data_IF_386424504929
#
_entry.id   IF_386424504929
#
_cell.length_a   1.000
_cell.length_b   1.000
_cell.length_c   1.000
_cell.angle_alpha   90.00
_cell.angle_beta   90.00
_cell.angle_gamma   90.00
#
_symmetry.space_group_name_H-M   'P 1'
#
loop_
_entity.id
_entity.type
_entity.pdbx_description
1 polymer ?
#
# COMPACT_ATOMS: atom_id res chain seq x y z
N UNK A 1 -21.71 -7.91 27.53
CA UNK A 1 -21.18 -7.70 27.41
C UNK A 1 -21.25 -8.30 27.05
N UNK A 2 -21.05 -8.49 26.35
CA UNK A 2 -21.26 -8.93 26.01
C UNK A 2 -20.41 -9.41 25.22
N UNK A 3 -19.62 -9.25 25.02
CA UNK A 3 -18.47 -10.03 23.67
C UNK A 3 -18.64 -11.46 24.76
N UNK A 4 -18.74 -12.07 24.30
CA UNK A 4 -18.30 -12.92 24.34
C UNK A 4 -17.21 -13.37 23.76
N UNK A 5 -17.14 -14.66 22.93
CA UNK A 5 -16.02 -14.99 22.72
C UNK A 5 -15.39 -14.42 21.53
N UNK A 6 -14.64 -14.46 21.29
CA UNK A 6 -13.70 -13.76 19.83
C UNK A 6 -14.36 -14.72 18.41
N UNK A 7 -14.69 -13.59 17.78
CA UNK A 7 -15.46 -14.36 16.33
C UNK A 7 -14.17 -15.10 15.96
N UNK A 8 -14.72 -16.31 14.85
CA UNK A 8 -12.98 -16.78 14.34
C UNK A 8 -12.18 -15.68 13.30
N UNK A 9 -11.25 -16.35 13.57
CA UNK A 9 -10.08 -15.46 12.96
C UNK A 9 -10.46 -14.87 11.55
N UNK A 10 -10.53 -13.78 11.08
CA UNK A 10 -11.49 -13.60 9.67
C UNK A 10 -10.49 -14.09 8.36
N UNK A 11 -10.81 -14.03 7.50
CA UNK A 11 -10.05 -14.55 6.14
C UNK A 11 -8.90 -13.74 5.86
N UNK A 12 -9.43 -12.45 6.18
CA UNK A 12 -8.89 -11.14 5.49
C UNK A 12 -8.17 -10.48 6.72
N UNK A 13 -6.56 -9.83 6.72
CA UNK A 13 -6.39 -9.38 7.49
C UNK A 13 -6.84 -8.02 8.11
N UNK A 14 -6.56 -7.24 9.32
CA UNK A 14 -7.17 -6.18 9.68
C UNK A 14 -6.76 -4.93 8.57
N UNK A 15 -7.30 -3.92 7.98
CA UNK A 15 -6.84 -3.01 7.33
C UNK A 15 -5.62 -2.09 7.34
N UNK A 16 -5.59 -2.19 8.02
CA UNK A 16 -3.82 -1.52 8.47
C UNK A 16 -2.44 -2.49 8.18
N UNK A 17 -3.21 -3.75 8.91
CA UNK A 17 -1.88 -4.67 8.64
C UNK A 17 -1.79 -5.14 6.92
N UNK A 18 -3.33 -5.33 6.47
CA UNK A 18 -3.37 -5.07 5.01
C UNK A 18 -2.69 -4.18 4.24
N UNK A 19 -2.91 -3.31 4.58
CA UNK A 19 -2.35 -1.86 3.69
C UNK A 19 -0.61 -1.88 4.00
N UNK A 20 -0.35 -2.54 4.72
CA UNK A 20 1.43 -2.48 5.01
C UNK A 20 2.01 -3.55 4.50
N UNK A 21 1.08 -4.66 4.25
CA UNK A 21 1.34 -5.81 3.64
C UNK A 21 1.50 -5.49 1.78
N UNK A 22 0.35 -4.65 1.63
CA UNK A 22 0.29 -4.20 0.13
C UNK A 22 1.31 -3.36 0.24
N UNK A 23 1.77 -2.30 0.48
CA UNK A 23 3.39 -1.56 0.50
C UNK A 23 4.53 -2.07 0.66
N UNK A 24 4.22 -2.98 1.47
CA UNK A 24 5.84 -4.08 1.34
C UNK A 24 5.86 -4.62 0.12
N UNK A 25 4.93 -5.12 -0.62
CA UNK A 25 4.72 -6.12 -1.60
C UNK A 25 5.09 -5.15 -2.80
N UNK A 26 4.76 -3.66 -2.73
CA UNK A 26 5.28 -3.05 -4.20
C UNK A 26 5.85 -2.47 -3.73
N UNK A 27 6.91 -2.39 -2.75
CA UNK A 27 7.81 -1.74 -2.17
C UNK A 27 9.36 -3.10 -2.63
N UNK A 28 8.87 -4.43 -2.44
CA UNK A 28 9.53 -5.54 -3.21
C UNK A 28 9.68 -5.58 -4.53
N UNK A 29 8.69 -5.36 -4.99
CA UNK A 29 8.09 -5.97 -6.35
C UNK A 29 9.17 -4.54 -7.52
N UNK A 30 9.19 -3.33 -6.48
CA UNK A 30 10.25 -2.04 -7.31
C UNK A 30 11.37 -1.57 -7.56
N UNK A 31 12.00 -2.05 -6.03
CA UNK A 31 12.93 -2.18 -5.76
C UNK A 31 14.10 -2.92 -6.27
N UNK A 32 13.64 -3.60 -6.74
CA UNK A 32 14.45 -4.54 -7.57
C UNK A 32 14.77 -3.87 -9.08
N UNK A 33 14.75 -2.80 -9.47
CA UNK A 33 14.64 -1.95 -10.34
C UNK A 33 14.91 -0.76 -10.46
N UNK A 34 14.24 -0.36 -9.42
CA UNK A 34 14.07 1.50 -9.15
C UNK A 34 15.07 1.52 -7.70
N UNK A 35 15.20 3.06 -7.67
CA UNK A 35 15.94 3.79 -6.30
C UNK A 35 14.34 4.50 -6.18
N UNK A 36 14.55 4.86 -4.80
CA UNK A 36 13.45 5.56 -4.19
C UNK A 36 13.78 6.99 -4.89
N UNK A 37 12.76 7.79 -5.11
CA UNK A 37 12.64 9.58 -5.57
C UNK A 37 11.67 10.59 -4.73
N UNK A 38 12.01 10.77 -3.74
CA UNK A 38 10.95 11.59 -3.13
C UNK A 38 10.30 12.92 -4.11
N UNK A 39 9.19 13.29 -3.37
CA UNK A 39 8.51 14.51 -4.14
C UNK A 39 9.10 15.44 -4.15
N UNK A 40 9.80 15.66 -3.75
CA UNK A 40 10.84 16.82 -4.03
C UNK A 40 12.03 17.12 -4.89
N UNK A 41 12.23 15.52 -5.37
CA UNK A 41 13.48 15.13 -6.33
C UNK A 41 12.66 15.00 -7.43
N UNK A 42 11.58 14.46 -7.31
CA UNK A 42 11.09 14.20 -8.67
C UNK A 42 11.38 14.75 -10.43
N UNK A 43 12.10 13.99 -11.06
CA UNK A 43 12.25 14.72 -12.53
C UNK A 43 11.30 15.11 -13.28
N UNK A 44 11.19 16.19 -13.91
CA UNK A 44 10.26 16.53 -15.44
C UNK A 44 8.82 16.08 -14.07
N UNK A 45 8.65 15.95 -12.94
CA UNK A 45 7.33 16.40 -12.49
C UNK A 45 6.44 14.86 -12.98
N UNK A 46 6.91 14.11 -12.83
CA UNK A 46 6.33 13.04 -12.83
C UNK A 46 5.91 12.06 -11.71
N UNK A 47 4.42 12.31 -10.92
CA UNK A 47 4.92 11.88 -9.92
C UNK A 47 4.18 9.89 -10.17
N UNK A 48 3.96 9.50 -11.65
CA UNK A 48 3.49 7.86 -11.59
C UNK A 48 4.85 7.61 -11.62
N UNK A 49 5.94 8.07 -12.01
CA UNK A 49 7.23 6.81 -12.16
C UNK A 49 7.61 6.23 -11.42
N UNK A 50 7.99 4.86 -11.33
CA UNK A 50 8.00 4.09 -10.34
C UNK A 50 9.25 4.49 -9.46
N UNK A 51 10.07 5.34 -9.47
CA UNK A 51 10.77 5.56 -8.27
C UNK A 51 9.75 6.59 -7.12
N UNK A 52 9.43 7.08 -7.58
CA UNK A 52 8.60 7.73 -6.71
C UNK A 52 7.41 7.15 -6.22
N UNK A 53 6.95 5.90 -6.78
CA UNK A 53 6.13 5.11 -6.26
C UNK A 53 6.79 3.89 -5.13
N UNK A 54 8.32 4.09 -5.61
CA UNK A 54 8.77 3.21 -4.23
C UNK A 54 9.32 4.34 -3.08
N UNK A 55 9.55 5.31 -3.58
CA UNK A 55 9.39 5.81 -2.22
C UNK A 55 8.34 6.28 -1.48
N UNK A 56 6.76 6.52 -1.98
CA UNK A 56 5.85 6.27 -1.04
C UNK A 56 5.43 5.13 -0.59
N UNK A 57 6.17 4.10 -0.81
CA UNK A 57 6.15 2.81 -0.33
C UNK A 57 6.74 3.06 0.76
N UNK A 58 7.71 3.23 0.52
CA UNK A 58 9.21 3.20 2.00
C UNK A 58 8.29 4.41 3.50
N UNK A 59 7.84 5.53 2.59
CA UNK A 59 7.33 6.72 3.21
C UNK A 59 6.38 6.32 4.09
N UNK A 60 5.47 5.04 3.52
CA UNK A 60 4.19 5.09 4.16
C UNK A 60 4.07 4.58 5.17
N UNK A 61 4.99 3.05 4.77
CA UNK A 61 5.10 1.76 6.02
C UNK A 61 4.97 2.46 7.32
N UNK A 62 6.01 3.13 7.48
CA UNK A 62 6.30 3.23 9.13
C UNK A 62 5.03 4.44 9.82
N UNK A 63 4.69 4.44 8.85
CA UNK A 63 3.42 5.46 9.45
C UNK A 63 2.22 5.33 9.37
N UNK A 64 1.70 3.66 8.59
CA UNK A 64 0.71 3.06 9.12
C UNK A 64 0.26 2.42 10.28
N UNK A 65 1.75 2.28 10.80
CA UNK A 65 1.15 1.79 12.12
C UNK A 65 1.71 2.60 13.25
N UNK A 66 1.58 3.67 12.65
CA UNK A 66 2.18 5.10 14.03
C UNK A 66 1.09 5.46 14.45
N UNK A 67 0.66 5.05 15.90
CA UNK A 67 -0.35 5.05 16.27
C UNK A 67 -0.26 6.91 16.94
N UNK A 68 -1.46 7.76 16.28
CA UNK A 68 -1.74 8.96 16.49
C UNK A 68 -0.35 9.72 15.76
N UNK A 69 0.35 9.34 15.20
CA UNK A 69 1.75 9.85 15.06
C UNK A 69 2.05 9.90 12.78
N UNK A 70 1.23 9.25 12.59
CA UNK A 70 1.03 8.17 11.52
C UNK A 70 0.07 8.88 10.74
N UNK A 71 0.34 8.35 9.49
CA UNK A 71 -1.08 8.08 8.55
C UNK A 71 -2.69 8.36 8.92
N UNK A 72 -3.49 8.88 8.95
CA UNK A 72 -5.12 8.39 8.88
C UNK A 72 -5.21 7.50 7.61
N UNK A 73 -5.95 6.90 7.77
CA UNK A 73 -7.05 5.11 7.56
C UNK A 73 -7.22 5.87 6.15
N UNK A 74 -7.85 6.85 6.03
CA UNK A 74 -7.88 7.79 4.43
C UNK A 74 -6.58 8.32 3.38
N UNK A 75 -5.89 8.34 4.37
CA UNK A 75 -4.59 9.05 4.03
C UNK A 75 -3.96 8.45 3.09
N UNK A 76 -3.36 6.88 3.94
CA UNK A 76 -2.96 5.69 3.45
C UNK A 76 -3.81 4.88 2.21
N UNK A 77 -4.70 5.05 2.58
CA UNK A 77 -5.47 4.21 1.48
C UNK A 77 -5.83 4.90 0.38
N UNK A 78 -5.55 5.91 0.50
CA UNK A 78 -5.78 6.97 -1.09
C UNK A 78 -4.23 6.68 -2.13
N UNK A 79 -3.41 6.58 -0.87
CA UNK A 79 -1.99 6.52 -1.45
C UNK A 79 -1.59 5.35 -2.05
N UNK A 80 -2.25 4.25 -1.37
CA UNK A 80 -2.22 2.52 -1.47
C UNK A 80 -3.10 2.65 -3.10
N UNK A 81 -4.39 3.11 -3.64
CA UNK A 81 -5.09 3.46 -4.59
C UNK A 81 -4.48 4.13 -5.61
N UNK A 82 -3.41 5.16 -5.08
CA UNK A 82 -2.44 5.61 -6.16
C UNK A 82 -1.74 5.10 -6.72
N UNK A 83 -0.80 4.41 -5.95
CA UNK A 83 0.54 3.16 -5.99
C UNK A 83 -0.35 2.32 -7.32
N UNK A 84 -1.50 1.79 -6.76
CA UNK A 84 -1.87 0.53 -7.34
C UNK A 84 -2.46 1.11 -9.23
N UNK A 85 -2.56 2.03 -9.04
CA UNK A 85 -3.20 2.41 -10.29
C UNK A 85 -2.21 2.75 -11.32
N UNK A 86 -1.44 3.50 -10.75
CA UNK A 86 -0.67 3.72 -11.55
C UNK A 86 0.19 2.72 -11.94
N UNK A 87 0.74 1.64 -10.84
CA UNK A 87 1.12 0.50 -11.56
C UNK A 87 0.10 -0.58 -12.38
N UNK A 88 -1.19 -0.35 -12.39
CA UNK A 88 -1.67 -1.17 -13.08
C UNK A 88 -1.76 -0.17 -14.97
N UNK A 89 -1.57 1.02 -14.93
CA UNK A 89 -1.69 1.71 -16.02
C UNK A 89 -0.28 1.53 -16.39
N UNK A 90 0.46 1.21 -16.21
CA UNK A 90 1.97 1.30 -16.58
C UNK A 90 2.33 -0.23 -17.05
N UNK A 91 1.79 -0.76 -16.58
CA UNK A 91 1.63 -2.37 -17.37
C UNK A 91 2.32 -3.62 -15.93
N UNK A 92 2.70 -2.89 -14.89
CA UNK A 92 3.20 -3.63 -14.05
C UNK A 92 2.37 -5.21 -13.45
N UNK A 93 1.11 -4.68 -13.33
CA UNK A 93 -0.10 -5.48 -12.90
C UNK A 93 -1.60 -5.50 -13.65
N UNK A 94 -2.63 -5.88 -13.68
CA UNK A 94 -4.06 -5.74 -13.83
C UNK A 94 -4.33 -5.70 -12.70
N UNK A 95 -5.83 -5.34 -13.10
CA UNK A 95 -7.19 -5.39 -11.80
C UNK A 95 -7.28 -6.28 -11.44
N UNK A 96 -7.36 -7.84 -12.05
CA UNK A 96 -7.60 -8.84 -11.79
C UNK A 96 -6.71 -9.58 -11.02
N UNK A 97 -5.41 -9.16 -11.25
CA UNK A 97 -4.35 -9.57 -10.43
C UNK A 97 -4.54 -8.93 -9.02
N UNK A 98 -4.25 -7.44 -8.99
CA UNK A 98 -4.38 -7.17 -7.52
C UNK A 98 -5.23 -7.50 -6.57
N UNK A 99 -6.77 -7.23 -7.47
CA UNK A 99 -8.10 -7.89 -6.55
C UNK A 99 -7.62 -9.31 -6.10
N UNK A 100 -7.15 -10.19 -6.72
CA UNK A 100 -6.74 -11.66 -6.23
C UNK A 100 -6.07 -11.57 -5.54
N UNK A 101 -4.78 -10.87 -5.42
CA UNK A 101 -3.78 -10.46 -4.42
C UNK A 101 -3.85 -9.98 -3.10
N UNK A 102 -4.39 -8.88 -3.52
CA UNK A 102 -5.26 -8.09 -1.87
C UNK A 102 -6.40 -8.67 -0.99
N UNK A 103 -7.12 -9.35 -1.81
CA UNK A 103 -8.56 -9.43 -1.04
C UNK A 103 -8.12 -10.49 0.20
N UNK A 104 -7.23 -11.08 0.58
CA UNK A 104 -6.67 -11.91 1.79
C UNK A 104 -6.42 -11.09 2.69
N UNK A 105 -5.66 -9.86 2.14
CA UNK A 105 -4.86 -8.66 2.79
C UNK A 105 -5.85 -7.52 3.58
N UNK A 106 -7.35 -7.54 3.33
CA UNK A 106 -8.12 -6.52 3.44
C UNK A 106 -9.44 -7.19 4.11
N UNK A 107 -9.70 -6.76 4.70
CA UNK A 107 -11.55 -7.45 5.53
C UNK A 107 -12.49 -6.64 5.49
N UNK A 108 -13.49 -7.45 4.50
CA UNK A 108 -14.39 -6.04 3.65
C UNK A 108 -15.34 -5.91 4.78
#
# INVERSE_FOLDING_TARGET
>A
MGYQKPLPKPMYEPTDQGSIRAFTYYKELLEHKYKPVNHTEIQNGDPTHPEHLLWMCLHCIPRVRDDGLGFAPEKYSRWLGYIQGCLICQGFTTVEAERDRTRPWFTE
#
